data_IF_961189191509
#
_entry.id   IF_961189191509
#
_cell.length_a   1.000
_cell.length_b   1.000
_cell.length_c   1.000
_cell.angle_alpha   90.00
_cell.angle_beta   90.00
_cell.angle_gamma   90.00
#
_symmetry.space_group_name_H-M   'P 1'
#
loop_
_entity.id
_entity.type
_entity.pdbx_description
1 polymer ?
#
# COMPACT_ATOMS: atom_id res chain seq x y z
N UNK A 1 11.20 -1.63 7.89
CA UNK A 1 10.72 -2.71 8.00
C UNK A 1 11.29 -3.78 7.20
N UNK A 2 10.88 -4.81 7.51
CA UNK A 2 11.15 -6.01 6.61
C UNK A 2 11.81 -6.11 5.38
N UNK A 3 12.77 -5.98 5.12
CA UNK A 3 13.56 -6.51 4.19
C UNK A 3 13.23 -8.13 4.65
N UNK A 4 12.37 -8.45 3.54
CA UNK A 4 12.27 -9.96 2.95
C UNK A 4 12.32 -10.82 4.31
N UNK A 5 11.37 -10.37 5.21
CA UNK A 5 11.41 -12.08 6.66
C UNK A 5 10.59 -12.91 5.65
N UNK A 6 11.06 -13.60 4.59
CA UNK A 6 9.73 -14.17 3.54
C UNK A 6 9.06 -12.78 3.06
N UNK A 7 10.21 -12.14 1.77
CA UNK A 7 9.17 -12.28 0.39
C UNK A 7 9.38 -13.62 0.90
N UNK A 8 7.70 -14.22 0.94
CA UNK A 8 6.87 -14.98 0.32
C UNK A 8 7.90 -16.45 0.64
N UNK A 9 9.13 -16.38 1.46
CA UNK A 9 9.96 -17.59 1.53
C UNK A 9 10.37 -18.21 0.21
N UNK A 10 10.17 -16.87 -0.78
CA UNK A 10 10.72 -17.73 -2.12
C UNK A 10 9.69 -19.06 -3.07
N UNK A 11 8.46 -18.56 -2.64
CA UNK A 11 7.33 -19.61 -2.83
C UNK A 11 6.99 -20.84 -1.74
N UNK A 12 8.00 -20.74 0.02
CA UNK A 12 7.85 -21.32 0.62
C UNK A 12 6.83 -22.90 0.50
N UNK A 13 7.85 -23.57 -0.36
CA UNK A 13 9.26 -23.68 -1.26
C UNK A 13 8.43 -24.04 -2.93
N UNK A 14 8.04 -22.82 -3.68
CA UNK A 14 7.16 -22.81 -4.76
C UNK A 14 6.34 -24.26 -4.31
N UNK A 15 5.02 -24.02 -3.72
CA UNK A 15 4.14 -24.56 -3.43
C UNK A 15 4.20 -26.04 -3.51
N UNK A 16 5.94 -26.11 -2.73
CA UNK A 16 6.75 -27.57 -2.51
C UNK A 16 5.55 -29.11 -1.90
N UNK A 17 5.27 -29.64 -2.89
CA UNK A 17 5.58 -29.82 -4.42
C UNK A 17 4.69 -30.34 -5.08
N UNK A 18 4.45 -29.84 -6.52
CA UNK A 18 3.46 -30.53 -7.07
C UNK A 18 2.51 -31.74 -6.48
N UNK A 19 1.38 -31.60 -6.16
CA UNK A 19 0.81 -32.53 -5.47
C UNK A 19 1.66 -33.87 -5.35
N UNK A 20 2.29 -34.45 -4.41
CA UNK A 20 3.35 -35.16 -4.35
C UNK A 20 3.07 -36.12 -5.41
N UNK A 21 3.69 -36.34 -6.36
CA UNK A 21 3.25 -37.55 -8.08
C UNK A 21 1.86 -37.61 -8.05
N UNK A 22 0.97 -37.65 -9.07
CA UNK A 22 -0.12 -38.68 -9.04
C UNK A 22 -0.32 -39.45 -7.80
N UNK A 23 -1.22 -39.93 -6.66
CA UNK A 23 -1.55 -41.08 -5.86
C UNK A 23 -2.51 -41.80 -6.84
N UNK A 24 -1.90 -42.74 -7.56
CA UNK A 24 -2.28 -44.21 -7.99
C UNK A 24 -3.06 -44.33 -9.02
N UNK A 25 -2.82 -44.08 -10.10
CA UNK A 25 -3.09 -45.19 -11.30
C UNK A 25 -4.25 -46.14 -11.01
N UNK A 26 -5.15 -45.74 -12.29
CA UNK A 26 -5.21 -46.50 -13.75
C UNK A 26 -7.03 -46.32 -14.49
N UNK A 27 -6.82 -46.22 -15.59
CA UNK A 27 -7.95 -46.64 -16.36
C UNK A 27 -8.92 -46.28 -16.05
N UNK A 28 -9.92 -45.53 -16.77
CA UNK A 28 -10.12 -45.81 -18.27
C UNK A 28 -11.20 -44.38 -19.03
N UNK A 29 -11.45 -44.24 -20.31
CA UNK A 29 -11.87 -43.29 -20.62
C UNK A 29 -13.10 -42.75 -21.13
N UNK A 30 -13.67 -41.81 -21.22
CA UNK A 30 -15.18 -41.42 -21.93
C UNK A 30 -15.59 -40.41 -21.46
N UNK A 31 -15.73 -38.73 -22.38
CA UNK A 31 -16.43 -37.74 -22.55
C UNK A 31 -17.39 -37.43 -21.96
N UNK A 32 -17.74 -35.69 -22.48
CA UNK A 32 -17.45 -35.08 -23.05
C UNK A 32 -16.54 -33.69 -22.48
N UNK A 33 -16.46 -32.88 -23.28
CA UNK A 33 -16.02 -31.41 -23.03
C UNK A 33 -16.97 -30.27 -22.61
N UNK A 34 -17.10 -30.51 -21.14
CA UNK A 34 -17.25 -29.10 -20.20
C UNK A 34 -16.31 -28.11 -20.45
N UNK A 35 -16.74 -26.52 -20.57
CA UNK A 35 -16.07 -25.62 -21.11
C UNK A 35 -14.98 -25.28 -20.15
N UNK A 36 -13.42 -25.43 -21.34
CA UNK A 36 -12.21 -24.90 -20.49
C UNK A 36 -12.55 -23.49 -19.93
N UNK A 37 -12.63 -23.29 -18.97
CA UNK A 37 -12.26 -22.43 -18.08
C UNK A 37 -11.16 -21.92 -18.20
N UNK A 38 -10.47 -21.61 -19.72
CA UNK A 38 -9.47 -20.79 -19.29
C UNK A 38 -8.94 -19.87 -18.58
N UNK A 39 -8.47 -19.75 -17.57
CA UNK A 39 -7.66 -19.18 -16.66
C UNK A 39 -6.32 -18.11 -17.68
N UNK A 40 -6.82 -17.04 -17.81
CA UNK A 40 -6.38 -16.36 -18.60
C UNK A 40 -4.76 -15.72 -17.79
N UNK A 41 -3.65 -16.28 -17.99
CA UNK A 41 -2.48 -15.74 -16.86
C UNK A 41 -2.38 -14.28 -16.59
N UNK A 42 -3.42 -14.25 -15.74
CA UNK A 42 -3.33 -12.85 -14.93
C UNK A 42 -2.33 -12.15 -14.94
N UNK A 43 -2.38 -10.95 -15.79
CA UNK A 43 -1.14 -10.16 -16.40
C UNK A 43 -1.56 -8.96 -15.06
N UNK A 44 -0.83 -8.48 -13.97
CA UNK A 44 -1.41 -6.91 -13.20
C UNK A 44 -0.13 -5.90 -13.79
N UNK A 45 -0.52 -4.87 -13.99
CA UNK A 45 0.70 -3.80 -14.18
C UNK A 45 1.24 -3.70 -12.50
N UNK A 46 2.73 -3.38 -13.01
CA UNK A 46 2.87 -3.18 -11.67
C UNK A 46 3.24 -1.58 -11.49
N UNK A 47 2.75 -1.41 -10.63
CA UNK A 47 2.30 0.17 -10.29
C UNK A 47 3.55 1.28 -9.86
N UNK A 48 4.78 0.59 -9.52
CA UNK A 48 5.97 1.57 -9.55
C UNK A 48 6.12 2.29 -10.59
N UNK A 49 6.32 1.91 -11.99
CA UNK A 49 6.59 2.26 -12.60
C UNK A 49 5.23 3.41 -13.74
N UNK A 50 4.47 2.90 -13.04
CA UNK A 50 3.06 3.74 -13.46
C UNK A 50 3.08 4.66 -12.16
N UNK A 51 3.43 5.04 -10.84
CA UNK A 51 3.26 6.04 -10.39
C UNK A 51 4.63 6.95 -10.78
N UNK A 52 6.09 6.95 -11.34
CA UNK A 52 7.24 7.46 -12.20
C UNK A 52 6.66 7.88 -13.25
N UNK A 53 5.55 7.66 -12.99
CA UNK A 53 4.98 8.45 -14.88
C UNK A 53 4.32 9.71 -14.04
N UNK A 54 3.56 9.73 -12.91
CA UNK A 54 2.73 11.13 -13.05
C UNK A 54 3.24 11.92 -11.42
N UNK A 55 4.16 11.06 -10.61
CA UNK A 55 4.91 11.38 -9.37
C UNK A 55 6.57 11.53 -9.54
N UNK A 56 6.83 12.41 -9.14
CA UNK A 56 8.63 12.85 -9.14
C UNK A 56 9.15 10.98 -8.79
N UNK A 57 10.11 10.53 -9.79
CA UNK A 57 10.95 9.59 -8.97
C UNK A 57 11.02 9.54 -7.81
N UNK A 58 12.41 8.45 -7.27
CA UNK A 58 12.80 8.25 -6.05
C UNK A 58 14.25 8.92 -5.72
N UNK A 59 13.90 10.39 -4.91
CA UNK A 59 14.73 10.80 -5.02
C UNK A 59 16.04 10.85 -3.98
N UNK A 60 17.03 10.61 -4.84
CA UNK A 60 18.24 10.52 -3.95
C UNK A 60 19.13 12.01 -4.31
N UNK A 61 18.82 12.69 -2.46
CA UNK A 61 19.46 13.86 -2.41
C UNK A 61 20.68 14.08 -2.58
N UNK A 62 21.47 14.81 -3.20
CA UNK A 62 22.73 15.19 -3.14
C UNK A 62 23.80 14.93 -1.86
N UNK A 63 24.98 14.12 -1.91
CA UNK A 63 25.56 13.50 -0.75
C UNK A 63 25.92 14.54 -0.19
N UNK A 64 25.17 14.92 0.87
CA UNK A 64 25.91 16.38 2.07
C UNK A 64 25.09 16.49 2.45
N UNK A 65 24.15 16.08 3.71
CA UNK A 65 22.66 16.74 4.45
C UNK A 65 23.59 16.68 5.70
N UNK A 66 22.85 17.53 6.68
CA UNK A 66 23.63 18.06 7.98
C UNK A 66 23.11 17.15 8.49
N UNK A 67 23.66 16.20 9.97
CA UNK A 67 22.98 15.45 10.79
C UNK A 67 22.61 16.34 12.18
N UNK A 68 21.35 16.36 11.62
CA UNK A 68 20.51 17.00 12.59
C UNK A 68 20.14 15.98 14.33
N UNK A 69 19.65 16.84 15.21
CA UNK A 69 18.88 15.79 16.28
C UNK A 69 17.50 14.87 16.05
N UNK A 70 16.96 14.34 16.33
CA UNK A 70 15.97 13.91 15.94
C UNK A 70 14.35 14.33 15.56
N UNK A 71 14.77 15.98 16.36
CA UNK A 71 13.54 16.73 15.79
C UNK A 71 13.39 17.20 14.58
N UNK A 72 14.79 17.40 13.42
CA UNK A 72 14.94 17.72 12.68
C UNK A 72 14.67 17.25 11.08
N UNK A 73 14.50 15.79 11.07
CA UNK A 73 14.22 14.79 9.91
C UNK A 73 14.17 15.01 8.73
N UNK A 74 12.71 15.98 8.86
CA UNK A 74 11.83 16.51 8.25
C UNK A 74 12.02 17.72 7.30
N UNK A 75 12.82 18.33 7.73
CA UNK A 75 13.87 19.42 7.90
C UNK A 75 14.88 19.52 7.59
N UNK A 76 15.66 18.80 7.28
CA UNK A 76 17.34 18.83 7.10
C UNK A 76 17.36 18.58 5.76
N UNK A 77 18.52 19.27 5.46
CA UNK A 77 18.92 19.43 4.06
C UNK A 77 18.59 20.39 2.93
N UNK A 78 19.22 20.45 1.67
CA UNK A 78 18.46 21.20 0.26
C UNK A 78 17.24 21.12 -0.02
N UNK A 79 16.51 20.16 -0.08
CA UNK A 79 15.55 19.38 -0.02
C UNK A 79 14.57 17.92 0.71
N UNK A 80 14.19 18.55 2.13
CA UNK A 80 14.31 17.61 2.64
C UNK A 80 12.95 17.03 2.90
N UNK A 81 12.09 17.54 2.46
CA UNK A 81 10.65 16.71 1.69
C UNK A 81 10.74 16.35 0.89
N UNK A 82 11.73 16.32 0.02
CA UNK A 82 12.02 15.29 -1.26
C UNK A 82 12.45 14.10 -0.87
N UNK A 83 13.24 13.82 -0.03
CA UNK A 83 13.49 12.57 -0.06
C UNK A 83 12.76 11.74 0.55
N UNK A 84 12.34 12.72 2.07
CA UNK A 84 11.10 11.58 2.69
C UNK A 84 10.20 11.70 2.15
N UNK A 85 9.09 12.17 1.38
CA UNK A 85 7.78 12.17 0.32
C UNK A 85 8.06 11.39 -0.45
N UNK A 86 9.10 11.23 -1.65
CA UNK A 86 9.41 10.40 -2.62
C UNK A 86 11.11 9.59 -2.49
N UNK A 87 10.85 9.52 -1.44
CA UNK A 87 11.98 8.25 -1.02
C UNK A 87 11.74 7.30 -0.77
N UNK A 88 12.75 6.09 -0.01
CA UNK A 88 12.57 4.49 0.20
C UNK A 88 12.83 4.69 1.79
N UNK A 89 13.85 5.34 2.10
CA UNK A 89 14.62 5.45 3.40
C UNK A 89 13.70 5.07 4.57
N UNK A 90 12.23 5.74 4.62
CA UNK A 90 11.26 5.68 5.44
C UNK A 90 9.75 4.90 4.95
N UNK A 91 9.27 4.39 6.09
CA UNK A 91 8.08 3.20 5.80
C UNK A 91 6.60 3.90 5.36
N UNK A 92 6.97 4.92 5.79
CA UNK A 92 5.34 5.94 5.35
C UNK A 92 5.78 6.54 3.90
N UNK A 93 6.81 7.02 3.37
CA UNK A 93 7.61 7.67 2.32
C UNK A 93 6.83 7.01 0.75
N UNK A 94 6.38 7.53 -0.12
CA UNK A 94 5.57 7.35 -1.43
C UNK A 94 6.15 5.94 -1.78
N UNK A 95 7.63 5.96 -2.25
CA UNK A 95 8.09 4.81 -3.28
C UNK A 95 8.32 3.72 -2.17
N UNK A 96 8.44 3.68 -0.82
CA UNK A 96 7.97 2.14 0.16
C UNK A 96 6.88 2.12 0.05
N UNK A 97 5.67 2.44 0.28
CA UNK A 97 4.49 2.27 -0.21
C UNK A 97 4.14 1.55 -1.54
N UNK A 98 4.70 2.33 -2.39
CA UNK A 98 4.62 1.56 -3.84
C UNK A 98 5.14 0.13 -3.96
N UNK A 99 6.47 0.26 -3.61
CA UNK A 99 7.06 -1.15 -3.64
C UNK A 99 5.94 -1.90 -2.91
N UNK A 100 5.75 -1.87 -1.56
CA UNK A 100 5.31 -3.02 -0.91
C UNK A 100 3.44 -3.49 -1.63
N UNK A 101 3.04 -2.43 -2.46
CA UNK A 101 1.75 -3.02 -3.58
C UNK A 101 2.56 -3.65 -4.68
N UNK A 102 3.62 -3.52 -5.35
CA UNK A 102 4.18 -4.49 -6.02
C UNK A 102 4.66 -5.42 -5.44
N UNK A 103 4.47 -5.49 -4.41
CA UNK A 103 5.51 -7.00 -3.99
C UNK A 103 4.18 -7.61 -3.54
N UNK A 104 3.04 -7.00 -3.05
CA UNK A 104 1.58 -7.67 -2.92
C UNK A 104 1.34 -8.01 -4.40
N UNK A 105 1.59 -7.20 -5.57
CA UNK A 105 1.17 -8.20 -6.95
C UNK A 105 1.85 -9.02 -7.47
N UNK A 106 2.94 -9.18 -7.23
CA UNK A 106 4.33 -10.17 -7.82
C UNK A 106 3.42 -11.14 -6.79
N UNK A 107 3.15 -11.51 -5.84
CA UNK A 107 2.78 -12.24 -4.64
C UNK A 107 1.23 -13.06 -5.10
N UNK A 108 0.90 -12.32 -5.72
CA UNK A 108 -0.64 -12.68 -5.98
C UNK A 108 -0.40 -13.50 -7.86
N UNK A 109 0.38 -12.78 -8.45
CA UNK A 109 0.06 -13.39 -9.69
C UNK A 109 1.26 -14.79 -9.48
N UNK A 110 2.13 -14.80 -8.70
CA UNK A 110 3.05 -15.73 -8.47
C UNK A 110 2.33 -16.87 -8.24
N UNK A 111 1.25 -16.67 -7.19
CA UNK A 111 -0.09 -18.06 -6.58
C UNK A 111 -0.74 -18.03 -7.75
N UNK A 112 -1.47 -17.06 -8.37
CA UNK A 112 -2.17 -17.79 -9.62
C UNK A 112 -1.69 -18.69 -10.31
N UNK A 113 -0.76 -18.18 -10.86
CA UNK A 113 0.29 -19.05 -11.90
C UNK A 113 0.69 -20.18 -11.81
N UNK A 114 0.51 -20.17 -10.34
CA UNK A 114 1.12 -21.74 -9.54
C UNK A 114 -0.21 -22.93 -9.35
N UNK A 115 -1.27 -22.51 -8.96
CA UNK A 115 -3.23 -22.65 -8.70
C UNK A 115 -3.17 -23.38 -10.57
N UNK A 116 -2.90 -22.17 -11.67
CA UNK A 116 -3.39 -22.95 -12.82
C UNK A 116 -2.52 -23.78 -13.17
N UNK A 117 -1.22 -23.98 -12.91
CA UNK A 117 -0.02 -25.06 -13.23
C UNK A 117 -0.82 -26.61 -12.50
N UNK A 118 -1.00 -26.54 -11.38
CA UNK A 118 -2.02 -27.38 -10.22
C UNK A 118 -2.84 -27.87 -11.18
N UNK A 119 -3.55 -26.84 -12.32
CA UNK A 119 -4.94 -27.62 -12.63
C UNK A 119 -6.15 -27.18 -11.27
N UNK A 120 -5.75 -26.70 -10.43
CA UNK A 120 -7.10 -26.08 -9.62
C UNK A 120 -7.77 -24.89 -9.78
N UNK A 121 -8.97 -25.10 -10.25
CA UNK A 121 -10.06 -24.17 -10.77
C UNK A 121 -11.30 -23.81 -9.77
N UNK A 122 -11.78 -22.92 -10.03
CA UNK A 122 -12.97 -22.27 -8.77
C UNK A 122 -12.42 -22.25 -7.42
N UNK A 123 -13.09 -22.10 -6.65
CA UNK A 123 -13.47 -21.89 -5.48
C UNK A 123 -12.69 -22.71 -4.68
N UNK A 124 -11.35 -22.85 -4.20
CA UNK A 124 -10.69 -23.88 -3.25
C UNK A 124 -10.12 -23.23 -1.84
N UNK A 125 -9.60 -24.27 -1.25
CA UNK A 125 -8.92 -24.36 -0.07
C UNK A 125 -7.65 -25.18 0.32
N UNK A 126 -6.65 -24.68 0.02
CA UNK A 126 -5.58 -25.44 0.45
C UNK A 126 -4.80 -25.37 1.73
N UNK A 127 -4.59 -26.65 2.19
CA UNK A 127 -3.53 -26.36 3.52
C UNK A 127 -1.95 -26.75 3.28
N UNK A 128 -0.97 -25.54 3.76
CA UNK A 128 0.46 -25.80 3.38
C UNK A 128 0.68 -26.47 4.22
N UNK A 129 1.92 -27.53 4.07
CA UNK A 129 1.88 -28.72 4.80
C UNK A 129 3.12 -27.97 6.10
N UNK A 130 3.61 -26.64 5.94
CA UNK A 130 4.33 -25.73 6.74
C UNK A 130 3.93 -25.10 8.20
N UNK A 131 2.25 -25.39 7.86
CA UNK A 131 1.07 -24.55 8.57
C UNK A 131 0.12 -23.10 7.76
N UNK A 132 -0.87 -23.17 7.70
CA UNK A 132 -1.36 -22.04 7.41
C UNK A 132 -2.32 -22.71 6.07
N UNK A 133 -2.91 -21.65 5.08
CA UNK A 133 -3.56 -22.12 4.18
C UNK A 133 -3.62 -20.85 3.14
N UNK A 134 -4.09 -21.41 1.72
CA UNK A 134 -4.55 -20.55 1.04
C UNK A 134 -5.66 -20.84 0.48
N UNK A 135 -6.52 -19.87 0.07
CA UNK A 135 -8.08 -19.91 -0.31
C UNK A 135 -8.11 -19.10 -1.60
N UNK A 136 -8.64 -19.15 -2.66
CA UNK A 136 -9.79 -18.62 -3.75
C UNK A 136 -10.66 -18.58 -3.91
N UNK A 137 -11.37 -17.74 -3.98
CA UNK A 137 -13.46 -17.74 -3.57
C UNK A 137 -13.73 -16.33 -5.04
N UNK A 138 -14.55 -16.29 -5.50
CA UNK A 138 -15.10 -15.91 -6.14
C UNK A 138 -16.37 -15.06 -5.93
N UNK A 139 -16.14 -13.67 -5.44
CA UNK A 139 -16.73 -12.85 -4.71
C UNK A 139 -18.47 -12.55 -5.30
N UNK A 140 -19.37 -12.83 -4.45
CA UNK A 140 -20.37 -12.79 -5.21
C UNK A 140 -21.29 -11.37 -4.84
N UNK A 141 -20.61 -10.48 -4.07
CA UNK A 141 -20.96 -9.48 -2.88
C UNK A 141 -20.02 -8.36 -2.70
N UNK A 142 -20.38 -6.89 -2.65
CA UNK A 142 -19.41 -5.80 -2.59
C UNK A 142 -19.01 -6.25 -1.16
N UNK A 143 -17.31 -6.16 -1.38
CA UNK A 143 -16.17 -6.41 -0.23
C UNK A 143 -16.69 -4.91 0.79
N UNK A 144 -17.14 -5.04 2.11
CA UNK A 144 -17.38 -4.10 2.68
C UNK A 144 -15.73 -3.53 3.16
N UNK A 145 -15.87 -2.32 3.13
CA UNK A 145 -14.61 -1.28 3.99
C UNK A 145 -14.95 -1.22 5.40
N UNK A 146 -13.56 -1.72 5.84
CA UNK A 146 -13.76 -1.75 7.54
C UNK A 146 -14.50 0.10 7.73
N UNK A 147 -14.99 0.48 8.85
CA UNK A 147 -15.77 1.55 9.07
C UNK A 147 -14.42 2.67 9.52
N UNK A 148 -13.48 2.58 10.29
CA UNK A 148 -12.00 3.36 10.21
C UNK A 148 -10.72 3.09 9.43
N UNK A 149 -11.23 2.40 8.03
CA UNK A 149 -10.54 3.20 6.99
C UNK A 149 -11.32 3.90 5.86
N UNK A 150 -12.65 3.81 5.59
CA UNK A 150 -13.50 4.65 5.12
C UNK A 150 -13.87 6.57 4.26
N UNK A 151 -13.24 6.88 5.80
CA UNK A 151 -13.04 8.32 5.25
C UNK A 151 -11.80 8.65 4.19
N UNK A 152 -10.65 7.76 4.86
CA UNK A 152 -9.41 7.49 3.70
C UNK A 152 -10.14 6.83 2.64
N UNK A 153 -10.57 5.98 2.38
CA UNK A 153 -11.08 4.61 1.23
C UNK A 153 -11.60 5.78 0.32
N UNK A 154 -12.76 6.85 1.36
CA UNK A 154 -13.85 7.32 0.58
C UNK A 154 -14.85 7.02 -0.12
N UNK A 155 -14.72 5.30 0.41
CA UNK A 155 -16.47 4.80 -0.15
C UNK A 155 -15.97 3.62 0.99
N UNK A 156 -17.50 2.77 1.40
CA UNK A 156 -18.14 2.09 2.67
C UNK A 156 -17.61 0.58 1.88
N UNK A 157 -18.12 0.39 0.60
CA UNK A 157 -17.72 -0.89 -0.19
C UNK A 157 -17.46 -0.75 -1.70
N UNK A 158 -16.38 -1.66 -2.18
CA UNK A 158 -15.95 -2.02 -3.21
C UNK A 158 -16.03 -3.32 -4.26
N UNK A 159 -16.59 -2.92 -5.45
CA UNK A 159 -17.22 -4.71 -6.28
C UNK A 159 -15.55 -4.82 -6.26
N UNK A 160 -15.50 -6.42 -6.57
CA UNK A 160 -14.51 -7.54 -6.30
C UNK A 160 -15.03 -8.65 -6.87
N UNK A 161 -14.20 -9.29 -7.74
CA UNK A 161 -14.40 -10.37 -8.55
C UNK A 161 -14.19 -11.65 -7.91
N UNK A 162 -12.20 -11.51 -7.67
CA UNK A 162 -12.02 -12.73 -6.79
C UNK A 162 -11.17 -12.08 -5.54
N UNK A 163 -11.10 -13.35 -4.39
CA UNK A 163 -10.28 -13.47 -3.75
C UNK A 163 -9.11 -14.19 -3.24
N UNK A 164 -8.11 -13.98 -3.07
CA UNK A 164 -6.60 -14.65 -2.78
C UNK A 164 -6.44 -14.38 -1.23
N UNK A 165 -6.87 -15.60 -0.47
CA UNK A 165 -6.35 -15.21 0.92
C UNK A 165 -5.26 -16.22 1.90
N UNK A 166 -4.22 -15.98 2.08
CA UNK A 166 -3.42 -16.51 2.61
C UNK A 166 -3.02 -16.38 3.91
N UNK A 167 -3.27 -17.43 4.70
CA UNK A 167 -2.50 -17.58 6.50
C UNK A 167 -1.32 -18.21 6.65
N UNK A 168 0.21 -17.59 6.69
CA UNK A 168 1.27 -18.28 6.67
C UNK A 168 1.03 -18.47 8.82
N UNK A 169 1.77 -19.59 9.06
CA UNK A 169 2.51 -19.82 10.24
C UNK A 169 3.73 -19.99 10.42
N UNK A 170 3.97 -19.04 11.18
CA UNK A 170 5.77 -19.74 11.37
C UNK A 170 6.19 -19.41 12.44
N UNK A 171 6.69 -20.52 13.42
CA UNK A 171 6.89 -20.88 14.62
C UNK A 171 6.04 -20.00 15.83
N UNK A 172 5.71 -18.71 16.30
CA UNK A 172 5.05 -18.07 16.99
C UNK A 172 4.46 -17.17 16.55
N UNK A 173 4.71 -16.60 15.10
CA UNK A 173 4.28 -15.67 14.11
C UNK A 173 3.35 -16.17 13.56
N UNK A 174 1.72 -15.54 13.11
CA UNK A 174 0.99 -15.89 12.34
C UNK A 174 0.63 -14.81 11.70
N UNK A 175 0.76 -14.36 10.09
CA UNK A 175 0.49 -13.35 9.16
C UNK A 175 -1.01 -14.10 8.43
N UNK A 176 -1.63 -12.87 7.84
CA UNK A 176 -2.96 -12.88 7.51
C UNK A 176 -2.72 -12.10 6.17
N UNK A 177 -2.88 -12.31 4.63
CA UNK A 177 -2.41 -11.51 3.51
C UNK A 177 -3.88 -11.87 2.87
N UNK A 178 -4.90 -10.78 2.49
CA UNK A 178 -5.84 -11.06 2.08
C UNK A 178 -5.50 -9.98 0.59
N UNK A 179 -6.17 -10.39 -0.63
CA UNK A 179 -6.02 -9.73 -1.77
C UNK A 179 -7.00 -10.07 -2.57
N UNK A 180 -8.46 -8.93 -2.35
CA UNK A 180 -9.53 -9.41 -3.72
C UNK A 180 -8.70 -8.49 -4.58
N UNK A 181 -9.85 -8.57 -5.71
CA UNK A 181 -9.24 -7.92 -7.10
C UNK A 181 -10.84 -8.32 -8.16
N UNK A 182 -10.41 -6.69 -9.08
CA UNK A 182 -11.16 -7.10 -10.63
C UNK A 182 -10.45 -6.51 -11.55
N UNK A 183 -10.53 -7.51 -12.44
CA UNK A 183 -9.36 -7.38 -13.81
C UNK A 183 -10.37 -6.93 -15.27
N UNK A 184 -10.16 -6.78 -15.96
CA UNK A 184 -10.66 -5.93 -17.00
C UNK A 184 -9.92 -5.67 -18.12
N UNK A 185 -10.58 -5.33 -19.67
CA UNK A 185 -9.69 -5.37 -20.46
C UNK A 185 -9.79 -3.67 -20.51
N UNK A 186 -10.50 -2.77 -19.72
CA UNK A 186 -10.25 -1.49 -19.54
C UNK A 186 -9.32 -0.98 -17.67
N UNK A 187 -9.53 -1.94 -16.82
CA UNK A 187 -9.29 -1.23 -15.92
C UNK A 187 -8.87 -2.49 -14.78
N UNK A 188 -7.65 -2.22 -13.67
CA UNK A 188 -7.21 -3.29 -12.59
C UNK A 188 -7.63 -2.37 -11.23
N UNK A 189 -8.52 -3.10 -10.11
CA UNK A 189 -8.79 -2.83 -9.33
C UNK A 189 -8.19 -4.07 -8.01
N UNK A 190 -7.19 -3.41 -7.10
CA UNK A 190 -6.66 -4.25 -6.17
C UNK A 190 -7.47 -3.81 -5.21
N UNK A 191 -7.85 -4.56 -4.07
CA UNK A 191 -7.73 -4.57 -2.36
C UNK A 191 -7.01 -4.98 -1.74
N UNK A 192 -5.97 -5.09 -0.65
CA UNK A 192 -4.85 -5.75 -0.12
C UNK A 192 -5.23 -5.78 1.31
N UNK A 193 -5.42 -6.80 1.88
CA UNK A 193 -5.63 -6.63 3.32
C UNK A 193 -3.96 -7.02 3.62
N UNK A 194 -3.29 -6.80 5.06
CA UNK A 194 -2.50 -7.73 5.77
C UNK A 194 -2.56 -7.52 7.51
N UNK A 195 -2.38 -8.09 7.89
CA UNK A 195 -2.06 -8.42 9.74
C UNK A 195 -0.93 -8.97 9.58
N UNK A 196 -0.33 -8.88 10.82
CA UNK A 196 0.45 -9.99 11.20
C UNK A 196 1.13 -9.64 12.70
N UNK A 197 0.66 -11.00 13.46
CA UNK A 197 1.18 -11.10 15.00
C UNK A 197 2.67 -11.51 15.37
N UNK A 198 3.62 -10.29 15.38
CA UNK A 198 4.56 -10.36 15.78
C UNK A 198 5.15 -10.56 17.60
N UNK A 199 5.66 -11.98 18.50
CA UNK A 199 6.41 -11.80 19.07
C UNK A 199 5.05 -11.37 20.40
N UNK A 200 3.99 -11.90 20.43
CA UNK A 200 2.74 -12.48 21.48
C UNK A 200 2.37 -10.55 21.92
N UNK A 201 3.22 -9.74 21.34
CA UNK A 201 2.67 -7.88 21.75
C UNK A 201 2.89 -7.33 21.01
N UNK A 202 3.40 -6.94 19.65
CA UNK A 202 3.63 -6.56 18.77
C UNK A 202 2.64 -6.86 17.18
N UNK A 203 1.70 -5.99 17.19
CA UNK A 203 0.79 -6.26 15.89
C UNK A 203 0.85 -5.13 15.11
N UNK A 204 0.25 -5.48 13.89
CA UNK A 204 0.14 -4.32 12.90
C UNK A 204 -0.44 -4.98 11.55
N UNK A 205 -1.12 -4.43 10.86
CA UNK A 205 -2.13 -4.45 10.07
C UNK A 205 -2.05 -3.31 8.78
N UNK A 206 -2.74 -3.60 7.72
CA UNK A 206 -2.32 -2.39 7.18
C UNK A 206 -3.67 -2.81 5.67
N UNK A 207 -3.87 -1.77 5.16
CA UNK A 207 -5.40 -1.90 4.20
C UNK A 207 -4.75 -1.18 3.20
N UNK A 208 -4.88 -1.65 1.57
CA UNK A 208 -4.12 -0.90 0.66
C UNK A 208 -5.46 -0.99 -0.56
N UNK A 209 -6.05 0.05 -0.84
CA UNK A 209 -6.49 0.38 -2.48
C UNK A 209 -5.49 0.43 -3.77
N UNK A 210 -5.82 -0.20 -4.53
CA UNK A 210 -5.22 0.36 -6.12
C UNK A 210 -6.26 0.47 -7.29
N UNK A 211 -6.28 1.32 -7.73
CA UNK A 211 -6.68 1.32 -9.00
C UNK A 211 -6.29 1.69 -10.04
N UNK A 212 -6.07 1.18 -11.29
CA UNK A 212 -5.92 1.58 -13.00
C UNK A 212 -6.80 1.75 -13.87
N UNK A 213 -7.19 2.89 -14.45
CA UNK A 213 -7.47 2.93 -15.70
C UNK A 213 -6.29 2.35 -16.79
N UNK A 214 -6.45 1.52 -17.57
CA UNK A 214 -5.72 0.94 -18.96
C UNK A 214 -5.86 2.04 -20.07
N UNK A 215 -6.89 2.59 -20.07
CA UNK A 215 -7.22 3.28 -21.47
C UNK A 215 -6.58 5.05 -21.29
N UNK A 216 -6.69 5.46 -20.17
CA UNK A 216 -6.51 6.62 -20.00
C UNK A 216 -5.03 6.60 -18.82
N UNK A 217 -4.51 5.63 -18.48
CA UNK A 217 -3.76 5.85 -17.46
C UNK A 217 -4.03 6.61 -15.99
N UNK A 218 -5.01 7.02 -15.98
CA UNK A 218 -5.38 7.31 -14.11
C UNK A 218 -5.15 6.21 -13.22
N UNK A 219 -4.89 6.85 -12.08
CA UNK A 219 -4.22 5.78 -10.78
C UNK A 219 -4.89 6.49 -10.03
N UNK A 220 -5.50 5.85 -8.76
CA UNK A 220 -5.48 5.93 -7.48
C UNK A 220 -5.34 4.84 -6.57
N UNK A 221 -4.25 5.14 -5.47
CA UNK A 221 -3.64 4.29 -4.38
C UNK A 221 -4.12 5.22 -3.34
N UNK A 222 -4.72 4.35 -2.20
CA UNK A 222 -4.95 4.91 -1.17
C UNK A 222 -4.38 3.85 -0.09
N UNK A 223 -3.90 4.48 1.32
CA UNK A 223 -3.41 3.32 2.05
C UNK A 223 -3.79 3.95 4.19
N UNK A 224 -3.84 2.66 4.34
CA UNK A 224 -4.16 2.61 5.84
C UNK A 224 -3.10 1.99 6.15
N UNK A 225 -2.63 2.44 7.46
CA UNK A 225 -1.27 1.88 8.26
C UNK A 225 -1.46 1.90 10.27
N UNK A 226 -1.92 0.49 10.69
CA UNK A 226 -1.54 1.01 12.33
C UNK A 226 -0.82 -0.63 12.07
N UNK A 227 0.42 0.08 13.10
CA UNK A 227 0.94 -0.64 13.81
C UNK A 227 0.87 -0.07 15.54
N UNK A 228 1.17 -1.63 16.32
CA UNK A 228 1.64 -1.39 17.88
C UNK A 228 2.64 -1.99 18.29
N UNK A 229 3.63 -1.80 18.96
CA UNK A 229 4.64 -2.15 19.49
C UNK A 229 4.35 -2.67 21.02
N UNK A 230 3.38 -2.88 21.72
CA UNK A 230 2.60 -3.66 22.77
C UNK A 230 3.79 -3.16 23.68
N UNK A 231 4.03 -1.78 23.67
CA UNK A 231 4.27 -1.14 25.22
C UNK A 231 3.79 0.26 25.36
N UNK A 232 2.80 0.30 24.68
CA UNK A 232 1.57 1.83 25.19
C UNK A 232 2.01 2.57 23.50
N UNK A 233 3.20 2.05 22.60
CA UNK A 233 3.51 2.82 21.13
C UNK A 233 2.79 2.50 20.63
N UNK A 234 2.32 3.11 19.65
CA UNK A 234 2.06 2.94 18.15
C UNK A 234 2.18 3.78 16.81
N UNK A 235 2.62 3.06 15.82
CA UNK A 235 3.01 4.18 14.46
C UNK A 235 1.85 3.99 13.67
N UNK A 236 1.18 4.44 12.90
CA UNK A 236 0.05 4.93 12.30
C UNK A 236 0.33 6.00 10.91
N UNK A 237 -0.01 5.33 9.78
CA UNK A 237 0.10 6.52 8.31
C UNK A 237 -1.40 6.31 7.37
N UNK A 238 -1.98 7.04 6.80
CA UNK A 238 -2.55 6.93 5.67
C UNK A 238 -1.62 8.16 4.94
N UNK A 239 -2.31 7.38 3.48
CA UNK A 239 -2.15 8.20 2.27
C UNK A 239 -2.93 7.86 1.21
N UNK A 240 -2.44 9.18 -0.01
CA UNK A 240 -3.47 9.01 -1.23
C UNK A 240 -2.53 9.33 -2.26
N UNK A 241 -2.45 8.74 -3.09
CA UNK A 241 -2.02 9.36 -4.45
C UNK A 241 -2.96 9.03 -5.88
N UNK A 242 -3.06 9.92 -6.66
CA UNK A 242 -3.75 9.78 -7.87
C UNK A 242 -3.77 10.80 -8.78
N UNK A 243 -3.61 10.36 -10.05
CA UNK A 243 -4.07 10.88 -11.63
C UNK A 243 -5.16 12.42 -11.25
N UNK A 244 -5.05 13.15 -11.24
CA UNK A 244 -6.23 14.61 -11.65
C UNK A 244 -6.19 14.53 -13.00
N UNK A 245 -5.14 14.66 -14.10
CA UNK A 245 -5.60 14.51 -15.03
C UNK A 245 -3.93 13.52 -15.81
N UNK A 246 -3.71 13.87 -17.51
CA UNK A 246 -2.75 12.73 -17.69
C UNK A 246 -1.48 12.86 -17.25
N UNK A 247 -1.38 14.26 -17.06
CA UNK A 247 0.44 14.84 -16.60
C UNK A 247 0.21 15.61 -15.21
N UNK A 248 -1.14 15.47 -14.13
CA UNK A 248 -0.65 16.17 -13.04
C UNK A 248 -1.41 14.74 -11.98
N UNK A 249 -0.21 15.09 -11.43
CA UNK A 249 -0.29 14.15 -9.89
C UNK A 249 -1.12 15.24 -8.39
N UNK A 250 -1.87 14.50 -7.44
CA UNK A 250 -2.49 14.89 -6.20
C UNK A 250 -1.71 13.62 -5.59
N UNK A 251 -0.81 14.14 -4.04
CA UNK A 251 -0.70 13.44 -3.16
C UNK A 251 -0.63 14.26 -2.09
N UNK A 252 -1.77 13.40 -0.71
CA UNK A 252 -1.61 13.61 0.72
C UNK A 252 -1.37 12.37 1.41
N UNK A 253 -0.58 12.77 2.34
CA UNK A 253 0.16 11.59 3.75
C UNK A 253 0.09 12.70 4.92
N UNK A 254 -0.78 11.45 5.72
CA UNK A 254 -0.28 11.64 7.38
C UNK A 254 0.19 10.64 8.45
N UNK A 255 1.50 10.98 8.94
CA UNK A 255 1.75 10.17 9.52
C UNK A 255 1.60 10.82 11.12
N UNK A 256 1.58 9.01 12.16
CA UNK A 256 1.33 9.27 13.14
C UNK A 256 1.78 8.66 14.47
N UNK A 257 2.76 9.29 15.66
CA UNK A 257 3.45 8.73 16.46
C UNK A 257 2.86 9.33 18.12
N UNK A 258 2.52 7.85 18.53
CA UNK A 258 2.00 8.52 20.39
C UNK A 258 3.13 8.74 20.87
N UNK A 259 4.40 8.67 20.71
CA UNK A 259 5.84 8.71 21.42
C UNK A 259 6.59 9.73 20.57
N UNK A 260 6.37 10.90 19.81
CA UNK A 260 7.89 11.65 19.89
C UNK A 260 8.56 12.43 20.55
N UNK A 261 9.11 12.02 21.64
CA UNK A 261 9.84 12.58 22.64
C UNK A 261 8.90 13.28 23.73
N UNK A 262 7.90 11.96 24.39
CA UNK A 262 7.16 12.33 25.28
C UNK A 262 5.89 13.04 25.07
N UNK A 263 5.72 12.89 23.59
CA UNK A 263 4.01 13.45 23.11
C UNK A 263 3.84 12.70 22.15
N UNK A 264 2.91 13.01 21.74
CA UNK A 264 2.12 12.38 19.95
C UNK A 264 2.50 13.45 19.49
N UNK A 265 2.92 12.58 17.97
CA UNK A 265 3.10 13.94 16.88
C UNK A 265 1.93 13.60 15.63
N UNK A 266 1.46 14.53 14.94
CA UNK A 266 1.40 14.26 13.87
C UNK A 266 1.62 14.44 12.22
N UNK A 267 2.09 14.26 11.86
CA UNK A 267 2.91 15.04 10.48
C UNK A 267 1.99 14.76 8.97
N UNK A 268 1.72 15.77 8.55
CA UNK A 268 0.47 16.25 6.87
C UNK A 268 1.34 16.53 6.17
N UNK A 269 1.87 15.65 4.80
CA UNK A 269 2.15 15.83 3.62
C UNK A 269 0.81 16.18 2.81
N UNK A 270 0.96 17.55 2.02
CA UNK A 270 -0.16 17.57 1.12
C UNK A 270 0.61 18.08 -0.60
N UNK A 271 0.11 17.53 -1.00
CA UNK A 271 1.02 18.12 -3.12
C UNK A 271 0.64 17.33 -3.73
N UNK A 272 0.89 18.23 -5.26
CA UNK A 272 0.87 17.47 -6.59
C UNK A 272 0.89 18.76 -7.75
N UNK A 273 0.33 18.76 -9.05
CA UNK A 273 1.09 19.37 -9.94
C UNK A 273 1.41 18.43 -11.16
N UNK A 274 2.62 18.77 -12.11
CA UNK A 274 3.33 18.48 -12.99
C UNK A 274 4.74 17.96 -12.87
N UNK A 275 5.20 16.78 -12.93
CA UNK A 275 6.60 16.54 -12.23
C UNK A 275 7.55 16.87 -13.33
N UNK A 276 6.86 16.81 -14.86
CA UNK A 276 7.89 17.42 -15.98
C UNK A 276 7.39 18.87 -16.18
N UNK A 277 6.54 19.95 -15.27
CA UNK A 277 6.63 21.12 -15.36
C UNK A 277 7.28 21.63 -13.89
N UNK A 278 6.21 21.65 -12.88
CA UNK A 278 6.35 22.13 -11.78
C UNK A 278 5.18 21.51 -10.51
N UNK A 279 5.68 21.49 -9.25
CA UNK A 279 4.72 20.85 -8.53
C UNK A 279 5.06 21.42 -7.76
N UNK A 280 4.01 21.44 -6.45
CA UNK A 280 3.88 22.06 -4.93
C UNK A 280 3.76 21.09 -4.14
N UNK A 281 4.52 20.89 -2.48
CA UNK A 281 4.26 20.47 -1.46
C UNK A 281 4.42 21.28 -0.16
N UNK A 282 3.11 20.66 0.54
CA UNK A 282 3.31 21.50 1.86
C UNK A 282 3.20 20.57 2.76
N UNK A 283 4.32 21.01 3.76
CA UNK A 283 4.52 19.97 5.05
C UNK A 283 3.68 21.01 6.53
N UNK A 284 2.98 20.38 7.06
CA UNK A 284 2.19 20.48 8.46
C UNK A 284 2.51 19.96 9.89
N UNK A 285 2.94 20.22 10.50
CA UNK A 285 3.47 19.38 12.15
C UNK A 285 2.52 19.74 12.84
N UNK A 286 1.93 18.48 14.20
CA UNK A 286 0.79 19.40 14.94
C UNK A 286 1.81 17.86 16.37
N UNK A 287 1.80 18.94 17.07
CA UNK A 287 2.63 18.24 18.63
C UNK A 287 2.14 19.04 19.82
N UNK A 288 1.38 18.57 20.89
CA UNK A 288 0.44 17.16 20.65
C UNK A 288 0.18 17.07 19.43
N UNK A 289 -0.61 15.66 18.94
CA UNK A 289 -0.92 15.44 17.58
C UNK A 289 -2.75 15.67 17.46
N UNK A 290 -3.18 16.44 18.93
CA UNK A 290 -4.50 16.44 18.30
C UNK A 290 -4.98 18.01 18.73
N UNK A 291 -3.98 18.97 18.85
CA UNK A 291 -4.03 20.68 18.29
C UNK A 291 -4.24 20.62 17.40
N UNK A 292 -5.07 22.35 17.50
CA UNK A 292 -5.66 22.33 16.03
C UNK A 292 -4.34 23.66 15.33
N UNK A 293 -3.73 23.44 15.82
CA UNK A 293 -2.68 24.71 16.01
C UNK A 293 -1.03 24.26 15.26
N UNK A 294 -0.54 24.14 14.33
CA UNK A 294 0.43 23.86 13.49
C UNK A 294 1.52 24.57 14.20
N UNK A 295 2.68 23.82 14.43
CA UNK A 295 3.83 24.07 14.73
C UNK A 295 4.86 25.09 13.76
N UNK A 296 5.07 25.85 14.51
CA UNK A 296 5.53 27.08 13.30
C UNK A 296 6.82 26.53 13.15
N UNK A 297 7.85 25.72 13.78
CA UNK A 297 8.79 25.20 13.79
C UNK A 297 8.68 24.79 12.38
N UNK A 298 7.83 24.43 11.87
CA UNK A 298 7.20 22.84 11.22
C UNK A 298 6.48 23.22 10.27
N UNK A 299 6.39 24.32 9.67
CA UNK A 299 5.97 24.56 8.37
C UNK A 299 6.69 25.12 7.17
N UNK A 300 6.67 24.19 5.93
CA UNK A 300 7.39 24.32 4.91
C UNK A 300 6.31 24.16 3.69
N UNK A 301 6.52 25.29 2.95
CA UNK A 301 5.63 25.16 1.63
C UNK A 301 7.00 25.63 0.55
N UNK A 302 6.74 24.57 -0.36
CA UNK A 302 7.99 24.21 -1.40
C UNK A 302 7.48 23.58 -2.40
N UNK A 303 8.06 24.52 -4.35
CA UNK A 303 7.67 24.66 -5.04
C UNK A 303 8.70 24.27 -5.64
N UNK A 304 8.32 23.02 -7.07
CA UNK A 304 9.61 22.56 -7.38
C UNK A 304 9.76 22.66 -9.11
N UNK A 305 10.47 22.93 -9.74
CA UNK A 305 10.83 22.97 -11.37
C UNK A 305 10.56 20.95 -11.59
N UNK A 306 10.75 20.76 -12.94
CA UNK A 306 11.22 19.40 -13.16
C UNK A 306 12.58 18.86 -13.44
N UNK A 307 12.96 20.14 -12.88
CA UNK A 307 15.08 19.29 -12.08
C UNK A 307 14.91 19.39 -10.86
N UNK A 308 13.98 19.47 -9.89
CA UNK A 308 13.49 19.34 -9.06
C UNK A 308 14.34 20.71 -8.08
N UNK A 309 14.76 21.55 -8.59
CA UNK A 309 14.99 23.11 -7.94
C UNK A 309 14.04 23.35 -7.10
N UNK A 310 14.35 24.36 -5.89
CA UNK A 310 13.30 24.65 -5.35
C UNK A 310 13.11 26.26 -6.05
N UNK A 311 11.47 26.76 -6.10
CA UNK A 311 11.05 27.82 -6.96
C UNK A 311 10.34 29.00 -6.17
N UNK A 312 10.74 28.83 -4.97
CA UNK A 312 10.51 29.90 -3.73
C UNK A 312 8.79 29.24 -3.59
N UNK A 313 8.42 30.43 -3.24
CA UNK A 313 6.45 30.64 -2.54
C UNK A 313 5.94 30.04 -3.67
N UNK A 314 4.86 29.38 -3.32
CA UNK A 314 3.68 28.36 -4.24
C UNK A 314 2.92 29.60 -5.08
N UNK A 315 3.08 29.47 -6.37
CA UNK A 315 2.47 30.33 -7.33
C UNK A 315 0.78 29.94 -7.06
N UNK A 316 -0.17 31.18 -7.78
CA UNK A 316 -1.57 30.87 -7.28
C UNK A 316 -2.27 30.27 -7.71
N UNK A 317 -1.59 29.34 -9.40
CA UNK A 317 -2.18 28.11 -9.58
C UNK A 317 -2.25 26.74 -8.91
N UNK A 318 -1.13 26.72 -7.49
CA UNK A 318 -1.26 25.58 -7.42
C UNK A 318 -1.70 24.96 -5.85
N UNK A 319 -2.65 26.39 -5.59
CA UNK A 319 -3.18 26.10 -4.27
C UNK A 319 -4.39 25.17 -4.17
N UNK A 320 -4.94 24.63 -5.59
CA UNK A 320 -6.05 23.51 -5.21
C UNK A 320 -4.94 22.18 -5.08
N UNK A 321 -3.87 21.75 -5.29
CA UNK A 321 -3.35 20.61 -5.07
C UNK A 321 -2.51 20.76 -3.63
N UNK A 322 -2.31 21.95 -3.19
CA UNK A 322 -1.66 22.04 -1.69
C UNK A 322 -2.87 22.97 -0.81
N UNK A 323 -4.30 22.25 -1.11
CA UNK A 323 -5.12 22.97 -0.10
C UNK A 323 -5.49 21.94 1.03
N UNK A 324 -4.97 22.88 2.11
CA UNK A 324 -5.10 22.56 3.53
C UNK A 324 -6.05 21.70 3.98
N UNK A 325 -7.57 21.55 3.63
CA UNK A 325 -8.43 21.20 3.98
C UNK A 325 -8.65 19.63 3.42
N UNK A 326 -7.65 19.36 2.70
CA UNK A 326 -7.66 18.05 2.13
C UNK A 326 -6.57 17.16 3.13
N UNK A 327 -6.11 17.74 4.47
CA UNK A 327 -5.04 17.02 4.78
C UNK A 327 -5.77 15.92 5.94
N UNK A 328 -5.25 14.88 5.96
CA UNK A 328 -5.68 13.90 6.22
C UNK A 328 -4.84 14.32 8.71
N UNK A 329 -6.17 14.91 9.20
CA UNK A 329 -6.33 14.99 10.45
C UNK A 329 -5.47 14.08 11.24
N UNK A 330 -5.50 13.93 12.73
CA UNK A 330 -5.68 13.02 13.42
C UNK A 330 -7.08 12.46 13.53
N UNK A 331 -8.21 12.51 12.94
CA UNK A 331 -9.81 11.81 12.80
C UNK A 331 -9.67 10.73 11.60
N UNK A 332 -8.57 10.54 10.87
CA UNK A 332 -8.32 9.57 9.50
C UNK A 332 -7.21 8.89 9.77
N UNK A 333 -6.82 9.03 11.16
CA UNK A 333 -5.46 8.00 11.75
C UNK A 333 -6.55 6.50 12.38
N UNK A 334 -6.16 5.31 11.84
CA UNK A 334 -6.51 3.99 12.71
C UNK A 334 -6.66 4.16 13.77
N UNK A 335 -7.42 4.03 15.19
CA UNK A 335 -6.94 4.18 16.12
C UNK A 335 -6.72 2.59 16.87
N UNK A 336 -6.75 1.11 16.04
CA UNK A 336 -7.09 -0.02 16.39
C UNK A 336 -6.67 -0.67 15.27
N UNK A 337 -6.08 -1.99 15.52
CA UNK A 337 -5.99 -3.47 14.45
C UNK A 337 -6.95 -3.12 13.33
N UNK A 338 -6.78 -2.90 12.22
CA UNK A 338 -7.53 -2.73 10.95
C UNK A 338 -7.81 -4.54 10.59
N UNK A 339 -9.22 -4.87 11.18
CA UNK A 339 -9.86 -5.56 10.37
C UNK A 339 -10.02 -5.99 8.84
N UNK A 340 -9.75 -7.49 8.91
CA UNK A 340 -9.71 -7.63 7.44
C UNK A 340 -11.09 -7.80 7.02
N UNK A 341 -11.15 -7.11 5.77
CA UNK A 341 -12.89 -7.06 4.66
C UNK A 341 -13.84 -8.05 4.60
N UNK A 342 -12.62 -9.10 4.67
CA UNK A 342 -13.03 -10.91 4.72
C UNK A 342 -13.22 -11.72 6.24
N UNK A 343 -13.38 -11.32 7.00
CA UNK A 343 -13.58 -11.64 8.53
C UNK A 343 -14.76 -12.35 8.48
N UNK A 344 -14.89 -13.57 8.64
CA UNK A 344 -16.12 -14.34 9.04
C UNK A 344 -16.14 -14.45 10.46
#
# INVERSE_FOLDING_TARGET
>A
MVNRKLLVLLGLVTLATTLAFMGCSSDDPSTPTGNNNNNSSVTFTEFGGLVEQIAPPVYVGPQGAPQGALDSIWTDGSHPLLGKVFGEDEPMSLYSNVENLDDAIEMLTMMTQKMDSAGITGDTTVTIPEGGTVEIRTLASPTTIPTQCQSVMGFSAIDLDDLVRMVAVWQSDTMYYDIGYTLTDSTQTLLTYFAADQDASVTESFLYYAYVNLVDSTIDIRGVFFKDYGDYTSARWVYNIETVNESDFSYRMSWYSDDAGGSSLLGCVIGGGNKDDQFAMKYRQYYPADTAVVDSSYILDQMFNSSYEYLGDISAGYETYVNEANIFTLEYQPTVLIQSPWAE
#
